data_IF_011824694454
#
_entry.id   IF_011824694454
#
_cell.length_a   1.000
_cell.length_b   1.000
_cell.length_c   1.000
_cell.angle_alpha   90.00
_cell.angle_beta   90.00
_cell.angle_gamma   90.00
#
_symmetry.space_group_name_H-M   'P 1'
#
loop_
_entity.id
_entity.type
_entity.pdbx_description
1 polymer ?
#
# COMPACT_ATOMS: atom_id res chain seq x y z
N UNK A 1 -12.44 6.08 -16.76
CA UNK A 1 -12.13 4.50 -16.20
C UNK A 1 -10.92 4.42 -15.29
N UNK A 2 -9.94 4.87 -15.81
CA UNK A 2 -8.85 4.79 -14.52
C UNK A 2 -8.74 5.50 -13.31
N UNK A 3 -9.14 6.77 -13.70
CA UNK A 3 -9.42 7.70 -12.20
C UNK A 3 -10.31 7.39 -11.19
N UNK A 4 -11.31 6.69 -11.72
CA UNK A 4 -12.33 6.00 -11.00
C UNK A 4 -12.00 4.61 -10.14
N UNK A 5 -10.90 3.94 -10.82
CA UNK A 5 -10.59 2.66 -9.56
C UNK A 5 -9.70 3.44 -8.55
N UNK A 6 -9.02 4.39 -8.91
CA UNK A 6 -7.95 5.22 -7.81
C UNK A 6 -8.77 5.50 -6.84
N UNK A 7 -9.77 6.49 -7.20
CA UNK A 7 -10.43 6.76 -6.02
C UNK A 7 -11.47 6.13 -5.19
N UNK A 8 -11.75 4.76 -5.73
CA UNK A 8 -12.47 3.65 -5.24
C UNK A 8 -11.20 3.16 -4.11
N UNK A 9 -9.99 2.86 -4.87
CA UNK A 9 -9.10 1.87 -3.62
C UNK A 9 -9.01 2.96 -2.11
N UNK A 10 -8.27 4.22 -2.81
CA UNK A 10 -8.16 5.42 -1.59
C UNK A 10 -9.27 5.78 -0.53
N UNK A 11 -10.68 5.83 -0.94
CA UNK A 11 -11.77 5.31 -0.39
C UNK A 11 -11.69 4.43 0.79
N UNK A 12 -11.43 3.02 0.23
CA UNK A 12 -11.36 1.81 1.04
C UNK A 12 -10.27 1.64 2.08
N UNK A 13 -8.87 2.00 1.55
CA UNK A 13 -8.20 2.37 2.38
C UNK A 13 -8.24 2.89 4.00
N UNK A 14 -9.09 4.24 3.37
CA UNK A 14 -9.64 5.18 4.48
C UNK A 14 -10.48 4.41 5.27
N UNK A 15 -11.31 3.89 4.86
CA UNK A 15 -12.26 2.54 5.66
C UNK A 15 -12.15 2.01 6.13
N UNK A 16 -11.01 1.44 5.70
CA UNK A 16 -10.43 0.13 6.39
C UNK A 16 -9.32 0.50 7.95
N UNK A 17 -8.28 1.60 7.88
CA UNK A 17 -8.04 1.86 8.86
C UNK A 17 -8.67 2.19 10.17
N UNK A 18 -9.81 2.91 9.96
CA UNK A 18 -10.87 3.84 10.82
C UNK A 18 -11.17 2.42 11.36
N UNK A 19 -11.75 0.76 10.61
CA UNK A 19 -12.13 -0.37 11.10
C UNK A 19 -11.18 -1.27 12.18
N UNK A 20 -9.63 -1.09 11.36
CA UNK A 20 -8.98 -1.99 11.39
C UNK A 20 -7.57 -0.42 12.40
N UNK A 21 -7.43 -0.43 13.61
CA UNK A 21 -6.68 0.76 13.62
C UNK A 21 -5.28 0.00 14.00
N UNK A 22 -5.22 -1.04 13.98
CA UNK A 22 -3.56 -1.88 14.04
C UNK A 22 -3.46 -2.05 12.56
N UNK A 23 -3.75 -1.84 11.21
CA UNK A 23 -2.58 -1.86 10.34
C UNK A 23 -2.03 -0.48 10.22
N UNK A 24 -0.58 -1.37 10.18
CA UNK A 24 0.73 -0.26 10.44
C UNK A 24 0.68 0.40 9.13
N UNK A 25 0.60 -0.84 7.51
CA UNK A 25 0.96 -0.21 5.97
C UNK A 25 -0.38 0.18 5.55
N UNK A 26 -0.66 0.98 4.79
CA UNK A 26 -1.76 1.27 3.79
C UNK A 26 -0.83 1.26 2.11
N UNK A 27 -1.22 0.61 1.09
CA UNK A 27 -0.65 0.08 -0.10
C UNK A 27 -1.30 0.28 -0.97
N UNK A 28 -1.41 0.51 -2.32
CA UNK A 28 -1.44 0.25 -3.46
C UNK A 28 -0.41 -0.43 -4.22
N UNK A 29 -0.55 -1.52 -4.73
CA UNK A 29 0.72 -2.22 -5.26
C UNK A 29 -0.08 -1.81 -7.11
N UNK A 30 0.71 -0.88 -8.40
CA UNK A 30 0.71 -0.86 -9.55
C UNK A 30 1.79 -1.70 -10.37
N UNK A 31 1.35 -1.58 -11.58
CA UNK A 31 2.91 -1.79 -12.32
C UNK A 31 3.55 -0.77 -12.48
N UNK A 32 3.63 0.12 -12.69
CA UNK A 32 4.61 1.02 -12.46
C UNK A 32 4.92 2.65 -11.59
N UNK A 33 3.12 3.00 -11.22
CA UNK A 33 3.26 4.46 -10.60
C UNK A 33 4.10 4.36 -8.84
N UNK A 34 5.00 5.26 -8.43
CA UNK A 34 5.60 5.48 -7.12
C UNK A 34 4.80 6.59 -6.91
N UNK A 35 3.90 6.64 -5.77
CA UNK A 35 3.60 7.75 -5.32
C UNK A 35 3.47 7.81 -3.60
N UNK A 36 3.43 8.93 -2.88
CA UNK A 36 2.46 8.87 -1.45
C UNK A 36 1.35 10.06 -1.54
N UNK A 37 0.30 9.18 -1.36
CA UNK A 37 -1.00 9.37 -0.93
C UNK A 37 -1.02 10.46 0.37
N UNK A 38 -1.54 11.73 0.66
CA UNK A 38 -1.82 11.79 2.03
C UNK A 38 -3.46 12.94 1.80
N UNK A 39 -4.21 12.21 2.74
CA UNK A 39 -5.81 12.77 2.72
C UNK A 39 -6.22 12.23 4.07
N UNK A 40 -6.81 13.19 4.67
CA UNK A 40 -7.47 13.08 5.76
C UNK A 40 -6.94 12.41 7.10
N UNK A 41 -5.52 12.67 6.72
CA UNK A 41 -4.47 12.17 7.97
C UNK A 41 -4.06 10.05 7.89
N UNK A 42 -4.76 10.11 6.64
CA UNK A 42 -4.49 8.94 6.15
C UNK A 42 -3.00 8.85 5.28
N UNK A 43 -2.00 7.97 5.20
CA UNK A 43 -0.83 7.59 4.75
C UNK A 43 -1.35 6.50 3.96
N UNK A 44 -0.99 6.42 2.64
CA UNK A 44 -1.22 5.55 1.56
C UNK A 44 -0.04 5.53 0.66
N UNK A 45 1.46 4.37 0.73
CA UNK A 45 1.83 4.30 -0.20
C UNK A 45 1.78 3.54 -1.75
N UNK A 46 1.57 4.35 -3.05
CA UNK A 46 1.29 3.40 -4.28
C UNK A 46 3.34 2.92 -4.54
N UNK A 47 2.93 1.68 -4.51
CA UNK A 47 4.40 1.32 -4.90
C UNK A 47 4.21 0.28 -5.90
N UNK A 48 5.29 0.44 -7.05
CA UNK A 48 5.22 -0.59 -8.11
C UNK A 48 5.46 -2.40 -7.85
N UNK A 49 4.89 -3.37 -8.44
CA UNK A 49 4.84 -4.41 -8.53
C UNK A 49 6.70 -5.20 -7.91
N UNK A 50 7.65 -4.64 -9.06
CA UNK A 50 8.14 -5.24 -8.56
C UNK A 50 9.51 -4.83 -7.22
N UNK A 51 9.08 -3.63 -6.50
CA UNK A 51 9.51 -2.93 -5.58
C UNK A 51 8.73 -3.61 -4.30
N UNK A 52 8.06 -3.79 -4.52
CA UNK A 52 6.45 -4.93 -3.74
C UNK A 52 7.51 -6.33 -3.58
N UNK A 53 7.47 -6.67 -4.69
CA UNK A 53 8.05 -8.29 -4.73
C UNK A 53 9.42 -8.50 -4.03
N UNK A 54 10.30 -7.12 -4.28
CA UNK A 54 11.15 -7.29 -3.96
C UNK A 54 11.60 -6.98 -2.51
N UNK A 55 10.92 -5.75 -1.63
CA UNK A 55 10.31 -5.85 -0.25
C UNK A 55 10.02 -7.08 0.01
N UNK A 56 8.80 -8.12 -0.53
CA UNK A 56 8.49 -9.48 0.23
C UNK A 56 10.05 -10.52 0.37
N UNK A 57 10.60 -10.38 -0.97
CA UNK A 57 11.79 -11.56 -0.79
C UNK A 57 12.50 -10.89 0.18
N UNK A 58 13.22 -9.49 0.17
CA UNK A 58 13.78 -9.38 1.00
C UNK A 58 13.84 -10.01 2.73
N UNK A 59 12.47 -9.29 3.13
CA UNK A 59 11.60 -9.37 4.31
C UNK A 59 11.33 -11.36 4.49
N UNK A 60 11.45 -12.36 3.20
CA UNK A 60 11.83 -13.48 3.24
C UNK A 60 12.74 -13.78 3.97
N UNK A 61 13.59 -13.14 3.48
CA UNK A 61 15.43 -13.60 4.02
C UNK A 61 15.39 -13.46 5.29
N UNK A 62 15.05 -12.23 5.35
CA UNK A 62 15.66 -11.97 7.10
C UNK A 62 14.54 -13.07 8.05
N UNK A 63 13.76 -13.21 8.05
CA UNK A 63 13.25 -14.37 8.70
C UNK A 63 13.66 -15.40 8.73
N UNK A 64 14.49 -16.27 7.51
CA UNK A 64 15.17 -17.23 7.43
C UNK A 64 16.37 -17.78 8.21
N UNK A 65 16.98 -16.11 8.78
CA UNK A 65 18.56 -15.91 9.16
C UNK A 65 18.40 -15.70 10.63
N UNK A 66 17.04 -15.71 11.60
CA UNK A 66 16.70 -15.45 12.80
C UNK A 66 15.90 -17.14 13.04
#
# INVERSE_FOLDING_TARGET
>A
IAGDARKREVENLKKLVRLEPQAQRLMIVTYEEEEHIREDGVEIEVVPLYRFLQQAENLRIDRQEL
#
